data_IF_727880567394
#
_entry.id   IF_727880567394
#
_cell.length_a   1.000
_cell.length_b   1.000
_cell.length_c   1.000
_cell.angle_alpha   90.00
_cell.angle_beta   90.00
_cell.angle_gamma   90.00
#
_symmetry.space_group_name_H-M   'P 1'
#
loop_
_entity.id
_entity.type
_entity.pdbx_description
1 polymer ?
#
# COMPACT_ATOMS: atom_id res chain seq x y z
N UNK A 1 28.63 -10.31 -13.61
CA UNK A 1 27.52 -9.46 -12.63
C UNK A 1 26.71 -10.88 -12.58
N UNK A 2 26.06 -10.73 -11.11
CA UNK A 2 25.49 -11.71 -10.52
C UNK A 2 23.55 -10.44 -10.57
N UNK A 3 23.02 -11.38 -11.07
CA UNK A 3 21.57 -10.36 -11.27
C UNK A 3 20.59 -11.27 -10.95
N UNK A 4 19.24 -10.57 -10.29
CA UNK A 4 17.70 -11.09 -10.06
C UNK A 4 18.14 -11.76 -9.05
N UNK A 5 18.54 -11.53 -7.82
CA UNK A 5 18.78 -11.54 -6.62
C UNK A 5 17.67 -10.67 -5.93
N UNK A 6 16.74 -12.12 -4.85
CA UNK A 6 16.00 -11.17 -4.31
C UNK A 6 15.93 -10.25 -3.23
N UNK A 7 17.58 -9.84 -3.05
CA UNK A 7 17.95 -8.94 -2.41
C UNK A 7 17.59 -7.35 -2.77
N UNK A 8 18.12 -7.13 -4.49
CA UNK A 8 18.07 -6.21 -5.36
C UNK A 8 16.31 -5.61 -5.76
N UNK A 9 15.60 -6.54 -5.45
CA UNK A 9 13.72 -6.41 -5.67
C UNK A 9 13.53 -5.77 -4.12
N UNK A 10 13.94 -5.81 -3.07
CA UNK A 10 14.05 -5.48 -1.65
C UNK A 10 14.42 -4.22 -1.37
N UNK A 11 15.66 -4.04 -2.05
CA UNK A 11 16.27 -2.80 -2.09
C UNK A 11 15.80 -1.54 -2.98
N UNK A 12 15.78 -1.98 -3.94
CA UNK A 12 14.85 -1.24 -4.78
C UNK A 12 13.21 -0.67 -4.65
N UNK A 13 12.64 -1.63 -4.12
CA UNK A 13 11.32 -1.46 -3.28
C UNK A 13 11.40 -0.59 -1.89
N UNK A 14 12.41 -0.99 -1.31
CA UNK A 14 12.52 -0.12 0.17
C UNK A 14 12.97 1.58 -0.05
N UNK A 15 13.54 1.97 -1.21
CA UNK A 15 14.83 3.10 -1.21
C UNK A 15 13.71 3.81 -2.33
N UNK A 16 12.74 3.14 -2.85
CA UNK A 16 11.06 3.69 -3.93
C UNK A 16 10.15 4.22 -2.93
N UNK A 17 10.23 3.24 -1.95
CA UNK A 17 8.52 3.54 -0.76
C UNK A 17 9.46 5.00 0.11
N UNK A 18 10.67 5.15 0.58
CA UNK A 18 11.15 5.88 1.44
C UNK A 18 11.15 7.06 0.93
N UNK A 19 11.76 7.27 -0.56
CA UNK A 19 11.42 8.11 -1.86
C UNK A 19 10.19 9.12 -1.89
N UNK A 20 9.40 7.62 -2.38
CA UNK A 20 8.00 8.59 -2.44
C UNK A 20 7.23 9.07 -1.06
N UNK A 21 7.59 8.63 0.09
CA UNK A 21 7.25 8.99 1.29
C UNK A 21 8.06 10.13 1.88
N UNK A 22 8.66 10.82 1.48
CA UNK A 22 9.21 11.68 1.53
C UNK A 22 8.91 13.12 0.45
N UNK A 23 8.29 12.53 -0.53
CA UNK A 23 7.85 13.60 -1.76
C UNK A 23 6.44 13.52 -0.90
N UNK A 24 5.68 12.75 -0.72
CA UNK A 24 4.83 13.07 0.17
C UNK A 24 4.17 13.74 1.36
N UNK A 25 5.38 13.63 2.27
CA UNK A 25 5.18 14.93 3.71
C UNK A 25 5.63 16.01 2.46
N UNK A 26 7.14 16.56 1.68
CA UNK A 26 7.17 17.43 1.00
C UNK A 26 5.90 18.12 0.48
N UNK A 27 5.30 17.67 -0.27
CA UNK A 27 3.81 17.77 -0.67
C UNK A 27 2.59 18.09 0.00
N UNK A 28 2.50 17.74 1.26
CA UNK A 28 1.08 17.85 2.17
C UNK A 28 1.86 19.37 2.84
N UNK A 29 2.96 19.25 3.39
CA UNK A 29 3.81 20.86 3.46
C UNK A 29 3.62 21.93 2.84
N UNK A 30 3.77 22.05 1.43
CA UNK A 30 3.37 23.00 0.43
C UNK A 30 2.28 22.70 0.25
N UNK A 31 0.74 22.04 0.77
CA UNK A 31 -0.32 22.15 0.87
C UNK A 31 -0.78 21.84 -0.09
N UNK A 32 -0.50 20.92 -0.92
CA UNK A 32 -1.16 19.40 -1.86
C UNK A 32 -1.68 18.57 -1.21
N UNK A 33 -2.70 17.72 -1.51
CA UNK A 33 -2.94 16.63 -1.31
C UNK A 33 -2.18 15.58 -2.25
N UNK A 34 -2.23 14.37 -1.51
CA UNK A 34 -1.78 13.03 -1.81
C UNK A 34 -2.41 11.85 -2.47
N UNK A 35 -2.54 10.74 -3.13
CA UNK A 35 -3.11 9.86 -2.89
C UNK A 35 -2.02 8.38 -3.60
N UNK A 36 -1.76 7.63 -3.35
CA UNK A 36 -0.66 6.35 -3.61
C UNK A 36 -1.98 5.37 -4.24
N UNK A 37 -1.49 5.29 -5.84
CA UNK A 37 -2.20 4.56 -6.75
C UNK A 37 -1.28 3.27 -6.76
N UNK A 38 -1.41 2.25 -5.48
CA UNK A 38 -1.46 0.67 -6.31
C UNK A 38 -1.91 -0.19 -6.86
N UNK A 39 -3.23 0.56 -7.49
CA UNK A 39 -4.00 -0.07 -8.72
C UNK A 39 -3.12 -0.14 -9.81
N UNK A 40 -2.08 0.49 -10.30
CA UNK A 40 -0.95 0.33 -11.38
C UNK A 40 -0.08 -0.96 -11.27
N UNK A 41 -0.45 -2.52 -10.45
CA UNK A 41 0.01 -3.25 -10.45
C UNK A 41 -1.27 -4.28 -10.75
N UNK A 42 -2.48 -4.02 -11.09
CA UNK A 42 -3.21 -4.77 -11.89
C UNK A 42 -3.06 -4.97 -12.91
N UNK A 43 -2.34 -4.18 -14.01
CA UNK A 43 -2.24 -4.51 -15.55
C UNK A 43 -0.25 -3.94 -15.43
N UNK A 44 0.57 -4.58 -14.82
CA UNK A 44 1.96 -4.12 -14.72
C UNK A 44 2.89 -3.85 -16.48
N UNK A 45 2.52 -4.90 -16.42
CA UNK A 45 2.59 -4.59 -18.33
C UNK A 45 2.56 -3.89 -19.09
N UNK A 46 1.10 -3.49 -19.08
CA UNK A 46 0.68 -2.45 -19.60
C UNK A 46 1.30 -1.04 -19.80
N UNK A 47 1.45 -0.82 -18.06
CA UNK A 47 1.82 0.59 -17.68
C UNK A 47 3.20 0.45 -18.13
N UNK A 48 4.38 -0.70 -18.02
CA UNK A 48 5.55 -0.50 -18.05
C UNK A 48 5.50 0.04 -19.71
N UNK A 49 4.80 -0.72 -20.71
CA UNK A 49 4.73 -0.76 -22.00
C UNK A 49 4.42 0.86 -22.38
N UNK A 50 3.41 1.10 -21.70
CA UNK A 50 3.10 2.65 -22.21
C UNK A 50 4.44 3.76 -21.73
N UNK A 51 5.18 3.79 -20.59
CA UNK A 51 6.07 4.25 -19.99
C UNK A 51 7.33 3.95 -20.91
N UNK A 52 7.34 2.96 -21.38
CA UNK A 52 8.35 2.43 -22.07
C UNK A 52 9.68 1.79 -21.26
N UNK A 53 9.27 1.74 -19.76
CA UNK A 53 10.26 1.24 -19.02
C UNK A 53 11.37 -0.16 -19.71
N UNK A 54 12.31 0.72 -19.35
CA UNK A 54 13.54 -0.80 -19.98
C UNK A 54 13.80 -2.44 -19.05
N UNK A 55 14.56 -2.77 -19.26
CA UNK A 55 14.88 -3.78 -18.30
C UNK A 55 15.58 -3.47 -17.18
N UNK A 56 15.00 -4.44 -15.98
CA UNK A 56 15.42 -4.58 -14.63
C UNK A 56 14.91 -3.14 -14.02
N UNK A 57 13.49 -2.37 -14.51
CA UNK A 57 13.28 -0.91 -14.32
C UNK A 57 11.64 -2.30 -13.99
N UNK A 58 10.71 -1.28 -12.47
CA UNK A 58 9.64 -2.07 -12.82
C UNK A 58 8.45 -1.36 -11.90
N UNK A 59 7.02 -0.87 -12.02
CA UNK A 59 6.56 0.08 -11.52
C UNK A 59 5.51 -0.27 -10.15
N UNK A 60 6.78 0.74 -8.92
CA UNK A 60 6.00 0.37 -7.39
C UNK A 60 4.65 0.41 -7.24
N UNK A 61 4.39 2.01 -7.34
CA UNK A 61 2.89 2.62 -7.62
C UNK A 61 2.75 3.91 -7.97
N UNK A 62 1.41 4.22 -8.95
CA UNK A 62 1.53 5.55 -9.06
C UNK A 62 1.52 6.55 -7.74
N UNK A 63 1.28 7.86 -7.79
CA UNK A 63 1.13 8.51 -7.37
C UNK A 63 0.48 10.32 -7.71
N UNK A 64 -0.90 10.10 -7.33
CA UNK A 64 -1.30 11.57 -7.44
C UNK A 64 -0.94 12.77 -6.30
N UNK A 65 -0.72 13.90 -6.97
CA UNK A 65 -0.49 15.36 -6.53
C UNK A 65 -1.34 16.52 -6.66
N UNK A 66 -1.57 17.14 -6.04
CA UNK A 66 -2.41 18.15 -6.28
C UNK A 66 -3.41 19.24 -4.97
N UNK A 67 -3.61 20.42 -5.50
CA UNK A 67 -4.14 21.13 -4.78
C UNK A 67 -6.17 20.40 -3.81
N UNK A 68 -6.08 20.03 -2.96
CA UNK A 68 -7.61 19.81 -2.46
C UNK A 68 -8.65 20.30 -2.70
N UNK A 69 -9.61 19.90 -3.23
CA UNK A 69 -11.01 20.17 -3.08
C UNK A 69 -11.64 19.99 -2.25
N UNK A 70 -11.48 19.11 -1.67
CA UNK A 70 -12.18 18.41 -0.15
C UNK A 70 -11.27 18.06 0.72
N UNK A 71 -11.50 18.42 1.83
CA UNK A 71 -10.94 18.12 3.13
C UNK A 71 -11.40 16.85 3.73
N UNK A 72 -10.91 15.40 3.75
CA UNK A 72 -11.86 14.22 4.26
C UNK A 72 -11.39 14.00 5.67
N UNK A 73 -12.47 13.77 6.26
CA UNK A 73 -11.91 12.62 7.64
C UNK A 73 -10.73 12.03 8.14
N UNK A 74 -9.86 12.08 9.14
CA UNK A 74 -9.24 11.42 9.21
C UNK A 74 -9.66 9.54 9.60
N UNK A 75 -8.79 8.89 9.00
CA UNK A 75 -9.39 7.29 9.20
C UNK A 75 -8.68 7.24 10.71
N UNK A 76 -9.55 6.71 11.54
CA UNK A 76 -9.02 5.74 12.95
C UNK A 76 -7.40 4.89 11.84
N UNK A 77 -6.54 4.90 13.11
CA UNK A 77 -5.43 3.30 12.76
C UNK A 77 -5.46 2.76 13.86
N UNK A 78 -5.18 1.42 13.69
CA UNK A 78 -4.74 0.14 14.25
C UNK A 78 -3.66 1.01 15.80
N UNK A 79 -4.06 -0.06 17.37
CA UNK A 79 -3.55 1.03 18.34
C UNK A 79 -2.04 0.89 18.45
N UNK A 80 -1.52 1.49 18.76
CA UNK A 80 0.12 1.77 18.99
C UNK A 80 0.41 0.07 19.75
N UNK A 81 -0.09 -0.47 20.70
CA UNK A 81 0.32 -2.15 20.99
C UNK A 81 -0.13 -2.69 19.90
N UNK A 82 -0.55 -2.80 18.71
CA UNK A 82 -0.94 -3.98 18.25
C UNK A 82 0.34 -3.43 17.18
N UNK A 83 1.06 -2.69 16.84
CA UNK A 83 2.07 -2.04 16.17
C UNK A 83 3.30 -2.44 16.42
N UNK A 84 3.78 -1.83 17.94
CA UNK A 84 5.15 -1.76 18.48
C UNK A 84 4.92 -2.91 19.40
N UNK A 85 5.89 -3.61 19.13
CA UNK A 85 6.10 -4.80 19.96
C UNK A 85 7.63 -4.56 20.86
N UNK A 86 7.42 -5.57 22.09
CA UNK A 86 8.79 -4.88 22.99
C UNK A 86 9.30 -6.36 22.80
N UNK A 87 10.71 -6.43 22.89
CA UNK A 87 11.52 -7.75 22.33
C UNK A 87 10.84 -8.73 21.82
N UNK A 88 9.79 -9.10 21.41
CA UNK A 88 9.07 -10.80 20.94
C UNK A 88 7.56 -9.93 19.89
N UNK A 89 7.44 -10.24 19.26
CA UNK A 89 6.05 -10.40 18.52
C UNK A 89 5.29 -11.03 19.54
N UNK A 90 4.08 -10.31 19.94
CA UNK A 90 2.71 -11.14 20.46
C UNK A 90 1.86 -11.02 19.78
N UNK A 91 0.82 -11.45 20.13
CA UNK A 91 -0.81 -11.71 19.12
C UNK A 91 -1.04 -10.48 19.95
N UNK A 92 -2.14 -10.20 18.98
CA UNK A 92 -2.56 -8.36 19.44
C UNK A 92 -4.22 -8.81 18.47
N UNK A 93 -4.52 -10.29 18.75
CA UNK A 93 -6.00 -10.97 18.42
C UNK A 93 -7.32 -9.60 18.76
N UNK A 94 -6.78 -9.66 20.54
CA UNK A 94 -8.19 -8.84 21.92
C UNK A 94 -8.05 -7.04 20.53
N UNK A 95 -6.79 -6.89 20.86
CA UNK A 95 -6.50 -5.27 20.14
C UNK A 95 -7.13 -5.02 18.60
N UNK A 96 -7.01 -6.01 17.80
CA UNK A 96 -7.65 -6.20 16.32
C UNK A 96 -8.92 -6.08 16.55
N UNK A 97 -10.11 -6.99 17.30
CA UNK A 97 -11.21 -7.08 17.65
C UNK A 97 -11.87 -5.61 18.28
N UNK A 98 -11.07 -4.78 19.12
CA UNK A 98 -11.26 -3.76 19.80
C UNK A 98 -11.28 -2.68 18.38
N UNK A 99 -10.45 -2.89 17.86
CA UNK A 99 -10.07 -1.90 16.74
C UNK A 99 -11.69 -2.22 15.85
N UNK A 100 -11.73 -3.06 15.56
CA UNK A 100 -12.90 -3.57 14.70
C UNK A 100 -13.85 -3.37 15.01
N UNK A 101 -14.76 -2.92 16.30
CA UNK A 101 -15.76 -2.56 17.23
C UNK A 101 -15.87 -0.80 16.62
N UNK A 102 -14.50 0.20 16.96
CA UNK A 102 -14.08 1.18 16.97
C UNK A 102 -14.37 1.68 15.12
N UNK A 103 -13.95 0.83 14.05
CA UNK A 103 -13.92 0.87 13.00
C UNK A 103 -15.04 1.02 12.19
N UNK A 104 -16.05 -0.18 12.93
CA UNK A 104 -17.81 -0.17 12.63
C UNK A 104 -18.52 0.69 12.82
N UNK A 105 -18.25 1.48 14.47
CA UNK A 105 -18.84 2.72 14.83
C UNK A 105 -18.42 3.97 13.55
N UNK A 106 -17.08 4.11 13.34
CA UNK A 106 -16.62 5.37 12.46
C UNK A 106 -17.31 4.94 10.86
N UNK A 107 -17.60 3.90 10.59
CA UNK A 107 -17.93 4.13 9.29
C UNK A 107 -19.48 4.00 9.06
N UNK A 108 -20.25 3.64 10.04
CA UNK A 108 -21.82 3.74 10.62
C UNK A 108 -21.76 5.48 10.61
N UNK A 109 -20.77 6.52 11.26
CA UNK A 109 -21.13 7.49 11.36
C UNK A 109 -20.70 8.34 10.17
N UNK A 110 -19.86 7.92 9.14
CA UNK A 110 -19.16 8.91 7.96
C UNK A 110 -20.34 8.97 6.84
N UNK A 111 -20.43 10.40 6.49
CA UNK A 111 -21.11 11.01 5.52
C UNK A 111 -20.61 10.41 4.19
N UNK A 112 -22.09 9.34 3.49
CA UNK A 112 -22.08 8.55 2.55
C UNK A 112 -21.91 7.24 2.59
N UNK A 113 -21.90 6.58 3.87
CA UNK A 113 -22.47 5.26 3.98
C UNK A 113 -22.68 4.58 5.40
N UNK A 114 -23.62 3.55 5.40
CA UNK A 114 -24.42 2.87 5.87
C UNK A 114 -23.81 1.33 5.47
N UNK A 115 -22.15 1.63 5.13
CA UNK A 115 -21.69 0.01 5.40
C UNK A 115 -21.55 -0.63 6.86
N UNK A 116 -22.09 -1.92 6.67
CA UNK A 116 -21.89 -2.83 7.83
C UNK A 116 -20.71 -3.36 7.32
N UNK A 117 -19.57 -2.59 7.65
CA UNK A 117 -18.32 -3.62 7.74
C UNK A 117 -17.23 -2.31 9.08
N UNK A 118 -16.25 -3.64 9.30
CA UNK A 118 -15.13 -3.30 9.95
C UNK A 118 -13.63 -3.14 9.88
N UNK A 119 -12.58 -2.98 10.30
CA UNK A 119 -11.33 -2.96 9.39
C UNK A 119 -10.81 -4.27 8.96
N UNK A 120 -10.67 -5.77 9.84
CA UNK A 120 -10.51 -6.91 9.27
C UNK A 120 -11.29 -6.98 7.96
N UNK A 121 -13.11 -7.32 7.88
CA UNK A 121 -13.81 -7.50 7.07
C UNK A 121 -13.47 -6.60 5.46
N UNK A 122 -12.85 -5.61 5.76
CA UNK A 122 -12.18 -4.79 4.76
C UNK A 122 -10.98 -5.04 3.72
N UNK A 123 -10.31 -5.89 4.77
CA UNK A 123 -8.68 -6.30 4.33
C UNK A 123 -9.17 -7.44 3.39
N UNK A 124 -10.44 -8.61 4.43
CA UNK A 124 -11.01 -9.95 3.24
C UNK A 124 -10.14 -10.16 2.02
N UNK A 125 -10.67 -9.28 0.94
CA UNK A 125 -10.22 -8.95 -0.46
C UNK A 125 -8.97 -8.64 -0.56
N UNK A 126 -7.99 -8.50 0.14
CA UNK A 126 -6.47 -8.93 -0.07
C UNK A 126 -6.14 -10.06 0.08
N UNK A 127 -6.91 -11.18 0.56
CA UNK A 127 -6.54 -12.98 0.89
C UNK A 127 -7.15 -13.54 -0.07
N UNK A 128 -8.54 -13.33 -0.69
CA UNK A 128 -8.72 -13.89 -1.18
C UNK A 128 -9.44 -13.38 -3.22
N UNK A 129 -9.84 -11.97 -3.29
CA UNK A 129 -9.42 -11.78 -4.57
C UNK A 129 -8.38 -10.42 -5.63
N UNK A 130 -8.19 -9.72 -4.73
CA UNK A 130 -6.95 -9.25 -4.98
C UNK A 130 -5.47 -9.85 -4.86
N UNK A 131 -5.01 -10.77 -5.07
CA UNK A 131 -3.60 -11.94 -5.20
C UNK A 131 -2.65 -11.48 -5.71
N UNK A 132 -3.19 -10.59 -7.19
CA UNK A 132 -2.32 -9.92 -7.74
C UNK A 132 -1.15 -11.49 -8.63
N UNK A 133 -1.67 -12.31 -8.93
CA UNK A 133 -0.92 -13.80 -8.78
C UNK A 133 0.48 -13.56 -9.74
N UNK A 134 0.03 -13.06 -11.27
CA UNK A 134 1.00 -12.59 -11.85
C UNK A 134 2.05 -11.48 -12.26
N UNK A 135 2.00 -11.21 -9.96
CA UNK A 135 3.42 -10.23 -9.92
C UNK A 135 4.23 -10.65 -10.55
N UNK A 136 4.93 -12.17 -10.10
CA UNK A 136 5.62 -13.21 -10.20
C UNK A 136 6.47 -12.85 -11.29
N UNK A 137 5.51 -13.62 -12.30
CA UNK A 137 5.70 -13.73 -13.72
C UNK A 137 6.17 -12.46 -14.38
N UNK A 138 5.61 -11.78 -13.54
CA UNK A 138 5.70 -10.21 -14.40
C UNK A 138 7.51 -9.59 -13.92
N UNK A 139 7.74 -9.92 -12.73
CA UNK A 139 8.89 -9.64 -11.91
C UNK A 139 9.97 -9.98 -13.03
N UNK A 140 9.76 -11.42 -12.83
CA UNK A 140 10.95 -12.60 -13.52
C UNK A 140 11.14 -12.25 -14.53
N UNK A 141 10.06 -11.81 -15.46
CA UNK A 141 10.30 -10.96 -16.78
C UNK A 141 10.70 -9.47 -17.15
N UNK A 142 11.23 -9.09 -15.86
CA UNK A 142 11.82 -7.79 -15.81
C UNK A 142 13.44 -7.87 -15.36
N UNK A 143 13.41 -9.16 -14.76
CA UNK A 143 14.83 -9.89 -14.38
C UNK A 143 14.76 -9.33 -13.00
N UNK A 144 14.01 -9.85 -11.93
CA UNK A 144 13.79 -10.07 -10.90
C UNK A 144 13.17 -11.40 -11.07
N UNK A 145 14.57 -12.42 -10.89
CA UNK A 145 14.07 -13.80 -10.44
C UNK A 145 13.89 -14.38 -9.20
N UNK A 146 13.76 -13.07 -8.53
CA UNK A 146 13.63 -13.78 -6.84
C UNK A 146 14.44 -15.55 -6.54
N UNK A 147 15.70 -15.28 -7.14
CA UNK A 147 16.94 -16.08 -6.44
C UNK A 147 17.66 -16.08 -5.14
#
# INVERSE_FOLDING_TARGET
MVRGMTEQLLVATVDTALMAQNVAIAAESEGLGICYIGGIRNNPQEISDLLRLPEHVYPVFGMCLGYPAHDPEVKPRLPVEAILKEDYYTDDSELVAAFDDAMQAYYGKRRGGNKDTNWSKNLEPLFDSKLRAHMREFLTKRGFEMK
#
